data_IF_153656289713
#
_entry.id   IF_153656289713
#
_cell.length_a   1.000
_cell.length_b   1.000
_cell.length_c   1.000
_cell.angle_alpha   90.00
_cell.angle_beta   90.00
_cell.angle_gamma   90.00
#
_symmetry.space_group_name_H-M   'P 1'
#
loop_
_entity.id
_entity.type
_entity.pdbx_description
1 polymer ?
#
# COMPACT_ATOMS: atom_id res chain seq x y z
N UNK A 1 45.17 15.94 25.49
CA UNK A 1 44.31 15.83 24.72
C UNK A 1 43.63 14.11 24.69
N UNK A 2 42.34 14.23 25.81
CA UNK A 2 41.79 12.32 25.87
C UNK A 2 41.15 12.44 24.73
N UNK A 3 41.96 11.11 24.26
CA UNK A 3 41.34 9.87 23.38
C UNK A 3 39.81 9.76 23.68
N UNK A 4 38.85 9.86 22.86
CA UNK A 4 37.30 10.05 22.99
C UNK A 4 37.57 8.14 22.31
N UNK A 5 37.35 7.49 23.78
CA UNK A 5 37.04 5.80 22.85
C UNK A 5 35.31 5.56 22.52
N UNK A 6 35.33 4.99 21.37
CA UNK A 6 34.51 4.82 20.69
C UNK A 6 33.77 3.82 21.11
N UNK A 7 32.92 3.77 21.72
CA UNK A 7 31.41 3.01 22.48
C UNK A 7 30.75 2.53 21.73
N UNK A 8 31.43 1.86 20.36
CA UNK A 8 30.25 0.46 19.98
C UNK A 8 29.83 -0.48 20.77
N UNK A 9 28.20 -0.14 20.92
CA UNK A 9 27.26 -1.08 21.37
C UNK A 9 27.55 -2.21 20.85
N UNK A 10 27.94 -3.65 21.51
CA UNK A 10 28.18 -4.49 20.97
C UNK A 10 26.44 -4.70 20.36
N UNK A 11 26.81 -5.70 19.35
CA UNK A 11 25.34 -5.80 18.07
C UNK A 11 25.08 -7.17 18.52
N UNK A 12 24.36 -7.69 19.47
CA UNK A 12 23.92 -8.75 19.89
C UNK A 12 22.48 -8.93 19.70
N UNK A 13 21.82 -8.35 19.47
CA UNK A 13 20.24 -8.53 19.18
C UNK A 13 19.92 -9.30 18.07
N UNK A 14 20.00 -10.27 17.53
CA UNK A 14 19.41 -11.02 16.87
C UNK A 14 17.44 -10.88 16.55
N UNK A 15 17.49 -9.73 15.78
CA UNK A 15 16.30 -9.50 15.27
C UNK A 15 16.11 -10.53 14.66
N UNK A 16 15.09 -11.50 14.69
CA UNK A 16 14.92 -12.08 13.61
C UNK A 16 13.85 -11.59 12.61
N UNK A 17 13.97 -11.37 11.51
CA UNK A 17 13.50 -10.92 10.30
C UNK A 17 12.32 -11.92 10.21
N UNK A 18 11.31 -11.55 11.00
CA UNK A 18 9.65 -12.11 10.93
C UNK A 18 9.70 -11.10 10.07
N UNK A 19 9.50 -11.53 8.38
CA UNK A 19 8.82 -10.96 7.55
C UNK A 19 7.00 -10.55 7.90
N UNK A 20 7.32 -9.62 8.35
CA UNK A 20 5.67 -8.78 8.83
C UNK A 20 5.10 -8.61 7.57
N UNK A 21 4.42 -9.45 7.02
CA UNK A 21 3.66 -9.54 5.94
C UNK A 21 2.70 -8.05 6.01
N UNK A 22 3.23 -7.74 4.37
CA UNK A 22 2.97 -6.23 4.44
C UNK A 22 0.94 -6.18 4.58
N UNK A 23 0.59 -6.97 4.12
CA UNK A 23 -0.83 -7.21 4.73
C UNK A 23 -1.21 -8.59 5.75
N UNK A 24 -1.75 -7.68 6.75
CA UNK A 24 -1.97 -9.20 7.64
C UNK A 24 -4.17 -9.04 8.08
N UNK A 25 -4.75 -10.33 7.33
CA UNK A 25 -6.18 -10.27 7.43
C UNK A 25 -6.59 -10.16 8.70
N UNK A 26 -7.31 -9.38 8.98
CA UNK A 26 -8.25 -9.51 10.27
C UNK A 26 -8.73 -10.61 10.95
N UNK A 27 -9.07 -11.79 10.32
CA UNK A 27 -9.26 -12.90 10.78
C UNK A 27 -8.01 -13.74 11.13
N UNK A 28 -7.15 -13.59 11.36
CA UNK A 28 -5.72 -14.02 12.98
C UNK A 28 -5.98 -13.54 13.88
N UNK A 29 -7.23 -12.32 14.40
CA UNK A 29 -7.48 -11.87 15.22
C UNK A 29 -7.87 -12.81 15.90
N UNK A 30 -8.72 -14.16 15.19
CA UNK A 30 -9.72 -15.10 16.32
C UNK A 30 -8.53 -16.19 16.74
N UNK A 31 -7.32 -16.23 16.08
CA UNK A 31 -6.44 -16.51 17.02
C UNK A 31 -6.13 -16.50 18.85
N UNK A 32 -6.70 -14.91 18.47
CA UNK A 32 -6.05 -13.98 19.84
C UNK A 32 -7.44 -13.56 20.42
N UNK A 33 -8.20 -14.62 20.29
CA UNK A 33 -10.13 -14.41 21.32
C UNK A 33 -10.89 -13.70 20.59
N UNK A 34 -10.75 -13.32 20.00
CA UNK A 34 -11.57 -12.42 18.74
C UNK A 34 -12.66 -13.21 18.08
N UNK A 35 -14.35 -13.11 18.45
CA UNK A 35 -15.34 -13.56 17.78
C UNK A 35 -15.43 -13.18 16.49
N UNK A 36 -15.32 -14.57 16.10
CA UNK A 36 -15.51 -14.26 14.07
C UNK A 36 -17.17 -13.41 13.79
N UNK A 37 -18.24 -13.11 14.81
CA UNK A 37 -18.87 -12.46 14.37
C UNK A 37 -18.70 -10.91 14.62
N UNK A 38 -18.03 -10.33 15.47
CA UNK A 38 -17.29 -9.42 15.72
C UNK A 38 -16.17 -8.73 14.75
N UNK A 39 -15.30 -9.98 13.97
CA UNK A 39 -14.69 -9.37 12.85
C UNK A 39 -15.66 -9.50 11.69
N UNK A 40 -16.51 -10.08 11.44
CA UNK A 40 -17.53 -9.69 10.43
C UNK A 40 -18.12 -8.55 10.09
N UNK A 41 -18.48 -8.09 11.89
CA UNK A 41 -18.79 -6.53 11.51
C UNK A 41 -17.87 -5.84 11.31
N UNK A 42 -16.85 -6.11 11.28
CA UNK A 42 -15.42 -5.17 11.20
C UNK A 42 -15.32 -5.19 9.91
N UNK A 43 -15.23 -6.39 9.21
CA UNK A 43 -15.50 -6.23 7.49
C UNK A 43 -16.76 -5.90 6.73
N UNK A 44 -17.52 -5.97 7.98
CA UNK A 44 -18.75 -4.97 6.95
C UNK A 44 -18.71 -3.23 7.03
N UNK A 45 -18.29 -2.71 7.48
CA UNK A 45 -17.61 -1.44 7.44
C UNK A 45 -16.04 -1.08 6.50
N UNK A 46 -15.73 -2.28 6.30
CA UNK A 46 -14.41 -2.04 5.19
C UNK A 46 -13.12 -1.72 6.24
N UNK A 47 -13.37 -2.97 7.49
CA UNK A 47 -12.18 -2.76 7.92
C UNK A 47 -11.78 -4.57 7.75
N UNK A 48 -10.76 -4.51 7.06
CA UNK A 48 -10.22 -6.17 6.55
C UNK A 48 -8.76 -6.30 7.06
N UNK A 49 -8.05 -5.50 7.68
CA UNK A 49 -6.96 -6.13 8.00
C UNK A 49 -6.37 -5.58 9.24
N UNK A 50 -5.34 -5.97 10.15
CA UNK A 50 -5.26 -6.10 11.51
C UNK A 50 -4.33 -4.49 11.81
N UNK A 51 -3.87 -3.73 10.90
CA UNK A 51 -3.04 -3.02 10.83
C UNK A 51 -4.14 -1.54 10.40
N UNK A 52 -5.21 -2.15 9.62
CA UNK A 52 -6.78 -1.45 9.66
C UNK A 52 -7.43 -0.92 10.83
N UNK A 53 -7.25 -2.13 11.88
CA UNK A 53 -7.80 -1.63 12.92
C UNK A 53 -6.75 -1.01 14.07
N UNK A 54 -5.98 -0.76 13.72
CA UNK A 54 -4.45 -0.01 14.53
C UNK A 54 -4.97 1.56 13.86
N UNK A 55 -5.43 1.95 12.78
CA UNK A 55 -5.69 3.47 11.89
C UNK A 55 -6.94 3.52 12.50
N UNK A 56 -7.77 2.75 12.63
CA UNK A 56 -8.90 2.99 13.12
C UNK A 56 -8.82 3.75 14.98
N UNK A 57 -9.79 4.89 14.68
CA UNK A 57 -10.24 5.17 16.28
C UNK A 57 -10.85 4.63 16.77
N UNK A 58 -10.78 4.01 18.04
CA UNK A 58 -11.79 3.67 19.33
C UNK A 58 -13.22 4.30 19.06
N UNK A 59 -13.14 5.57 18.72
CA UNK A 59 -14.60 6.24 18.39
C UNK A 59 -15.08 5.73 17.29
N UNK A 60 -14.68 5.65 15.71
CA UNK A 60 -15.25 5.18 15.00
C UNK A 60 -15.61 3.52 14.90
N UNK A 61 -14.84 2.27 15.51
CA UNK A 61 -15.26 1.14 16.20
C UNK A 61 -16.54 1.11 16.81
N UNK A 62 -16.77 1.93 17.75
CA UNK A 62 -17.73 1.66 18.67
C UNK A 62 -18.52 2.19 18.03
N UNK A 63 -19.37 3.04 16.94
CA UNK A 63 -19.92 3.35 15.77
C UNK A 63 -20.23 2.24 15.16
N UNK A 64 -19.68 1.02 15.15
CA UNK A 64 -20.38 -0.28 14.35
C UNK A 64 -21.16 -0.90 15.22
N UNK A 65 -21.85 -0.80 14.77
CA UNK A 65 -23.76 -0.96 15.52
C UNK A 65 -23.14 -3.00 15.75
N UNK A 66 -23.05 -3.34 17.40
CA UNK A 66 -23.21 -4.55 17.88
C UNK A 66 -21.66 -4.51 18.38
N UNK A 67 -20.50 -3.63 18.32
CA UNK A 67 -19.32 -3.51 19.43
C UNK A 67 -19.25 -2.68 20.36
N UNK A 68 -19.66 -2.85 21.88
CA UNK A 68 -19.37 -2.07 23.01
C UNK A 68 -17.98 -2.02 22.86
N UNK A 69 -17.47 -0.57 24.14
CA UNK A 69 -16.56 0.04 24.35
C UNK A 69 -15.69 -1.29 24.67
N UNK A 70 -15.98 -2.30 25.67
CA UNK A 70 -15.13 -3.40 26.20
C UNK A 70 -14.99 -4.24 24.71
N UNK A 71 -15.44 -4.80 24.00
CA UNK A 71 -15.07 -5.08 23.16
C UNK A 71 -14.11 -4.64 22.20
N UNK A 72 -13.84 -3.41 21.99
CA UNK A 72 -13.43 -2.15 21.09
C UNK A 72 -12.04 -2.54 22.07
N UNK A 73 -11.94 -2.77 23.10
CA UNK A 73 -10.64 -2.73 23.87
C UNK A 73 -10.12 -3.78 23.61
N UNK A 74 -10.54 -4.90 23.47
CA UNK A 74 -10.29 -6.45 23.42
C UNK A 74 -9.95 -6.37 22.01
N UNK A 75 -10.29 -6.01 21.13
CA UNK A 75 -9.98 -6.33 19.89
C UNK A 75 -8.61 -5.07 19.71
N UNK A 76 -8.63 -4.09 20.14
CA UNK A 76 -7.31 -3.05 19.80
C UNK A 76 -6.07 -3.69 20.77
N UNK A 77 -6.37 -4.43 21.55
CA UNK A 77 -5.23 -4.88 22.72
C UNK A 77 -5.04 -5.97 21.76
N UNK A 78 -5.29 -7.26 21.33
CA UNK A 78 -5.43 -8.34 20.52
C UNK A 78 -4.40 -7.76 19.11
N UNK A 79 -4.70 -6.62 18.54
CA UNK A 79 -4.24 -6.27 17.40
C UNK A 79 -2.91 -5.78 17.88
N UNK A 80 -2.83 -5.04 19.03
CA UNK A 80 -1.43 -4.44 19.26
C UNK A 80 -0.41 -5.27 20.20
N UNK A 81 -0.58 -6.75 20.27
CA UNK A 81 -0.39 -7.60 20.45
C UNK A 81 0.37 -8.06 18.79
N UNK A 82 0.26 -7.88 18.24
CA UNK A 82 0.43 -8.99 16.38
C UNK A 82 1.11 -7.70 16.07
N UNK A 83 1.42 -6.58 16.35
CA UNK A 83 2.07 -5.65 15.33
C UNK A 83 2.94 -4.49 16.16
N UNK A 84 4.05 -4.75 16.17
CA UNK A 84 5.40 -3.99 16.91
C UNK A 84 5.15 -2.83 16.84
N UNK A 85 4.21 -1.84 18.11
CA UNK A 85 3.29 -0.54 18.36
C UNK A 85 4.79 -0.01 19.38
N UNK A 86 5.00 0.94 18.97
CA UNK A 86 6.16 1.56 20.13
C UNK A 86 6.91 2.65 19.35
N UNK A 87 7.91 2.94 20.17
CA UNK A 87 9.58 3.63 19.57
C UNK A 87 10.55 2.85 19.20
N UNK A 88 10.97 2.83 18.07
CA UNK A 88 12.11 2.23 17.43
C UNK A 88 13.09 3.17 17.07
N UNK A 89 14.44 2.74 16.95
CA UNK A 89 15.51 3.50 16.36
C UNK A 89 15.57 3.65 14.99
N UNK A 90 16.44 4.57 14.48
CA UNK A 90 16.62 5.56 13.23
C UNK A 90 17.32 3.86 12.39
N UNK A 91 17.96 3.17 13.21
CA UNK A 91 18.94 1.82 12.57
C UNK A 91 17.80 0.87 12.34
N UNK A 92 17.10 0.27 13.34
CA UNK A 92 15.63 -0.41 13.14
C UNK A 92 14.93 -0.26 11.92
N UNK A 93 14.32 1.26 12.39
CA UNK A 93 13.31 2.17 10.92
C UNK A 93 14.02 1.97 9.51
N UNK A 94 15.76 2.24 9.55
CA UNK A 94 16.24 2.17 7.88
C UNK A 94 15.92 0.61 7.74
N UNK A 95 16.20 -0.09 8.45
CA UNK A 95 16.10 -1.68 7.88
C UNK A 95 14.51 -2.08 7.50
N UNK A 96 14.00 -1.55 8.24
CA UNK A 96 12.50 -1.68 7.61
C UNK A 96 11.91 -0.68 6.41
N UNK A 97 12.34 -0.05 6.16
CA UNK A 97 12.59 0.85 5.05
C UNK A 97 12.71 0.14 3.44
N UNK A 98 13.91 -0.35 3.60
CA UNK A 98 14.09 -1.64 2.84
C UNK A 98 13.18 -2.42 1.63
N UNK A 99 11.97 -2.11 2.26
CA UNK A 99 10.80 -3.05 1.69
C UNK A 99 10.25 -2.20 1.15
N UNK A 100 10.73 -0.61 0.86
CA UNK A 100 10.30 0.14 -0.38
C UNK A 100 10.33 0.19 -1.66
N UNK A 101 9.93 -0.29 -2.50
CA UNK A 101 10.15 -0.64 -3.52
C UNK A 101 9.90 1.32 -4.35
N UNK A 102 10.33 0.98 -5.77
CA UNK A 102 10.63 1.90 -6.80
C UNK A 102 9.65 1.62 -8.16
N UNK A 103 8.95 2.19 -8.60
CA UNK A 103 8.26 2.03 -9.91
C UNK A 103 8.29 2.66 -11.13
N UNK A 104 9.50 2.18 -12.08
CA UNK A 104 9.88 2.58 -13.18
C UNK A 104 9.04 3.79 -13.83
N UNK A 105 9.03 4.97 -14.28
CA UNK A 105 8.34 6.23 -15.21
C UNK A 105 8.47 5.67 -16.41
N UNK A 106 9.47 4.44 -17.08
CA UNK A 106 9.70 4.03 -18.46
C UNK A 106 10.94 5.17 -18.54
N UNK A 107 11.56 6.13 -17.99
CA UNK A 107 12.71 7.43 -18.82
C UNK A 107 13.87 7.44 -17.83
N UNK A 108 14.82 6.86 -18.34
CA UNK A 108 15.92 6.47 -17.08
C UNK A 108 16.76 7.91 -16.52
N UNK A 109 16.28 9.23 -17.11
CA UNK A 109 16.60 10.30 -16.47
C UNK A 109 15.53 11.03 -15.84
N UNK A 110 14.32 10.35 -15.90
CA UNK A 110 13.48 10.94 -14.97
C UNK A 110 13.17 9.82 -13.86
N UNK A 111 13.52 8.64 -14.08
CA UNK A 111 13.59 7.83 -12.67
C UNK A 111 15.42 8.25 -12.01
N UNK A 112 16.19 8.94 -12.47
CA UNK A 112 16.96 9.31 -11.71
C UNK A 112 16.67 10.55 -11.10
N UNK A 113 15.84 11.74 -11.44
CA UNK A 113 15.28 12.51 -10.83
C UNK A 113 14.46 12.85 -10.02
N UNK A 114 13.87 11.06 -9.87
CA UNK A 114 12.95 10.87 -8.43
C UNK A 114 13.83 9.71 -7.62
N UNK A 115 15.40 9.04 -7.81
CA UNK A 115 15.56 8.69 -7.37
C UNK A 115 15.01 7.22 -7.69
N UNK A 116 15.08 7.15 -8.18
CA UNK A 116 14.30 5.21 -8.85
C UNK A 116 13.44 4.82 -9.40
N UNK A 117 12.53 5.99 -9.82
CA UNK A 117 11.07 6.28 -9.99
C UNK A 117 10.02 6.59 -9.04
N UNK A 118 8.83 6.27 -9.08
CA UNK A 118 7.69 6.65 -8.44
C UNK A 118 7.93 5.40 -7.16
N UNK A 119 7.97 5.79 -5.72
CA UNK A 119 8.09 5.22 -4.46
C UNK A 119 6.87 4.89 -4.03
N UNK A 120 6.82 3.50 -3.55
CA UNK A 120 5.27 2.90 -2.50
C UNK A 120 5.63 3.85 -0.90
N UNK A 121 4.85 3.64 -0.32
CA UNK A 121 4.29 3.54 0.80
C UNK A 121 4.33 5.37 0.97
N UNK A 122 4.32 5.98 -0.46
CA UNK A 122 4.34 7.62 -0.50
C UNK A 122 2.95 8.02 -1.18
N UNK A 123 2.59 9.48 -1.27
CA UNK A 123 1.57 9.54 -2.59
C UNK A 123 2.44 10.77 -3.33
N UNK A 124 2.73 10.49 -4.69
CA UNK A 124 3.70 11.33 -5.60
C UNK A 124 2.13 12.04 -6.29
N UNK A 125 2.34 13.73 -6.52
CA UNK A 125 1.43 14.44 -7.33
C UNK A 125 2.40 14.79 -8.60
N UNK A 126 1.80 14.88 -9.48
CA UNK A 126 2.05 15.41 -10.87
C UNK A 126 0.93 16.38 -11.34
N UNK A 127 1.67 17.62 -11.04
CA UNK A 127 0.49 19.06 -11.58
C UNK A 127 1.17 19.70 -13.03
N UNK A 128 0.68 20.53 -14.04
CA UNK A 128 1.26 21.10 -14.66
C UNK A 128 -0.24 21.45 -15.78
N UNK A 129 -0.25 22.42 -16.62
CA UNK A 129 -1.01 23.04 -17.39
C UNK A 129 -1.73 21.49 -18.43
N UNK A 130 -3.02 21.74 -19.12
CA UNK A 130 -3.22 20.66 -20.54
C UNK A 130 -2.28 20.82 -21.06
N UNK A 131 -2.38 19.42 -21.57
CA UNK A 131 -1.47 18.72 -22.62
C UNK A 131 0.28 18.62 -22.00
N UNK A 132 0.76 19.02 -21.11
CA UNK A 132 1.56 18.20 -20.50
C UNK A 132 1.96 17.34 -19.97
N UNK A 133 1.05 15.86 -20.62
CA UNK A 133 1.63 14.69 -20.84
C UNK A 133 1.41 14.01 -19.17
N UNK A 134 0.75 14.69 -18.15
CA UNK A 134 -0.04 13.64 -16.91
C UNK A 134 -0.45 12.58 -17.30
N UNK A 135 -1.50 12.40 -18.13
CA UNK A 135 -2.44 11.66 -18.39
C UNK A 135 -1.87 10.52 -19.09
N UNK A 136 -0.67 10.98 -20.11
CA UNK A 136 0.23 9.98 -20.26
C UNK A 136 1.44 9.03 -19.68
N UNK A 137 2.26 10.00 -18.79
CA UNK A 137 2.36 9.35 -17.61
C UNK A 137 1.64 8.15 -16.04
N UNK A 138 0.63 8.47 -16.31
CA UNK A 138 -0.68 7.64 -15.69
C UNK A 138 -0.57 5.93 -16.55
N UNK A 139 -0.55 6.38 -18.29
CA UNK A 139 -0.80 5.73 -18.92
C UNK A 139 0.60 4.44 -18.96
N UNK A 140 1.43 4.85 -18.70
CA UNK A 140 2.77 4.55 -18.67
C UNK A 140 2.60 3.77 -17.56
N UNK A 141 2.77 4.17 -16.17
CA UNK A 141 2.86 3.86 -14.93
C UNK A 141 1.34 3.01 -14.75
N UNK A 142 0.45 2.25 -15.67
CA UNK A 142 -0.49 1.35 -15.80
C UNK A 142 0.25 0.01 -16.21
N UNK A 143 1.33 0.30 -17.06
CA UNK A 143 2.11 -0.81 -17.49
C UNK A 143 3.22 -1.02 -16.59
N UNK A 144 3.93 -0.46 -16.58
CA UNK A 144 5.27 -0.88 -15.82
C UNK A 144 5.37 -1.16 -14.75
N UNK A 145 4.07 -1.01 -13.12
CA UNK A 145 3.81 -1.30 -12.45
C UNK A 145 3.48 -2.87 -12.50
N UNK A 146 3.24 -3.49 -13.56
CA UNK A 146 2.75 -4.99 -13.94
C UNK A 146 4.13 -5.95 -14.14
N UNK A 147 5.80 -5.00 -14.37
CA UNK A 147 7.03 -5.53 -14.66
C UNK A 147 7.65 -5.58 -13.50
N UNK A 148 8.08 -7.02 -13.52
CA UNK A 148 9.44 -7.15 -12.55
C UNK A 148 10.73 -5.64 -12.39
N UNK A 149 10.63 -5.19 -11.06
CA UNK A 149 11.67 -4.03 -11.24
C UNK A 149 13.28 -4.19 -10.85
N UNK A 150 13.52 -3.20 -10.65
CA UNK A 150 14.67 -3.54 -9.35
C UNK A 150 14.13 -3.86 -7.60
N UNK A 151 15.09 -4.15 -7.25
CA UNK A 151 14.64 -3.55 -5.52
C UNK A 151 13.88 -4.65 -4.86
N UNK A 152 13.69 -5.95 -5.48
CA UNK A 152 12.62 -7.05 -5.08
C UNK A 152 11.03 -6.75 -5.61
N UNK A 153 11.19 -5.59 -6.14
CA UNK A 153 9.47 -5.31 -6.95
C UNK A 153 9.07 -6.46 -8.04
N UNK A 154 7.75 -7.34 -8.00
CA UNK A 154 7.66 -8.65 -8.79
C UNK A 154 6.44 -7.80 -9.78
N UNK A 155 5.93 -6.91 -9.68
CA UNK A 155 5.02 -6.48 -10.54
C UNK A 155 3.35 -6.53 -10.16
N UNK A 156 2.39 -5.63 -10.10
CA UNK A 156 1.58 -5.75 -9.42
C UNK A 156 0.15 -5.22 -10.27
N UNK A 157 -1.24 -5.45 -9.96
CA UNK A 157 -2.15 -5.42 -10.47
C UNK A 157 -2.33 -3.63 -10.30
N UNK A 158 -3.04 -2.69 -11.38
CA UNK A 158 -3.07 -1.19 -11.46
C UNK A 158 -4.82 -1.00 -10.82
N UNK A 159 -5.30 -0.45 -10.09
CA UNK A 159 -6.28 0.76 -10.10
C UNK A 159 -6.49 1.67 -10.73
N UNK A 160 -6.75 1.99 -11.48
CA UNK A 160 -6.95 3.56 -12.17
C UNK A 160 -8.37 4.13 -12.51
N UNK A 161 -8.42 5.19 -11.65
CA UNK A 161 -9.98 6.12 -11.30
C UNK A 161 -9.72 7.37 -11.91
N UNK A 162 -10.57 7.52 -13.20
CA UNK A 162 -10.73 8.42 -13.77
C UNK A 162 -11.99 9.31 -13.61
N UNK A 163 -11.40 10.49 -13.54
CA UNK A 163 -12.29 11.92 -13.22
C UNK A 163 -12.93 12.32 -14.67
N UNK A 164 -12.07 12.25 -15.80
CA UNK A 164 -12.59 13.01 -16.73
C UNK A 164 -12.53 12.49 -18.06
N UNK A 165 -12.77 11.34 -17.88
CA UNK A 165 -12.75 10.28 -18.94
C UNK A 165 -11.68 10.26 -20.22
N UNK A 166 -10.65 10.17 -19.15
CA UNK A 166 -9.35 10.64 -20.32
C UNK A 166 -8.43 8.95 -20.89
N UNK A 167 -8.97 7.67 -19.91
CA UNK A 167 -8.49 6.75 -20.16
C UNK A 167 -8.54 5.71 -21.59
N UNK A 168 -7.84 5.57 -22.19
CA UNK A 168 -7.49 4.91 -23.17
C UNK A 168 -7.15 3.83 -23.19
N UNK A 169 -7.58 2.48 -23.04
CA UNK A 169 -7.05 0.99 -23.08
C UNK A 169 -6.11 0.46 -24.44
N UNK A 170 -6.23 1.29 -25.60
CA UNK A 170 -5.47 0.93 -26.54
C UNK A 170 -4.24 1.80 -26.42
N UNK A 171 -4.35 3.15 -25.89
CA UNK A 171 -2.45 3.48 -25.41
C UNK A 171 -1.99 2.19 -24.20
N UNK A 172 -2.54 1.97 -23.96
CA UNK A 172 -1.77 0.75 -22.78
C UNK A 172 -1.20 -0.57 -23.97
N UNK A 173 -1.84 -0.70 -25.19
CA UNK A 173 -1.25 -1.49 -26.28
C UNK A 173 -0.08 -1.44 -26.57
N UNK A 174 -0.16 0.19 -27.04
CA UNK A 174 1.13 1.04 -27.95
C UNK A 174 2.61 0.83 -26.28
N UNK A 175 2.32 0.78 -25.57
CA UNK A 175 3.24 1.01 -23.76
C UNK A 175 3.27 -0.15 -23.84
N UNK A 176 2.62 -1.47 -23.98
CA UNK A 176 2.62 -2.91 -23.69
C UNK A 176 4.22 -3.13 -24.88
N UNK A 177 3.61 -2.69 -26.18
CA UNK A 177 4.62 -3.27 -26.90
C UNK A 177 6.34 -2.78 -26.96
N UNK A 178 5.70 -1.50 -26.21
CA UNK A 178 7.47 -0.87 -25.80
C UNK A 178 8.30 -1.91 -24.91
N UNK A 179 7.40 -2.38 -23.59
CA UNK A 179 8.22 -3.46 -23.30
C UNK A 179 7.45 -4.90 -23.30
N UNK A 180 7.71 -5.15 -24.51
CA UNK A 180 7.79 -6.76 -25.20
C UNK A 180 6.45 -7.58 -23.99
N UNK A 181 5.41 -7.35 -23.80
CA UNK A 181 4.61 -7.48 -22.77
C UNK A 181 3.31 -7.94 -23.68
N UNK A 182 2.89 -9.08 -23.18
CA UNK A 182 1.00 -9.69 -24.08
C UNK A 182 -0.11 -8.28 -23.78
N UNK A 183 -0.85 -7.78 -24.93
CA UNK A 183 -1.52 -7.40 -24.33
C UNK A 183 -2.32 -7.22 -23.93
N UNK A 184 -3.05 -8.88 -23.36
CA UNK A 184 -4.25 -9.23 -23.24
C UNK A 184 -3.99 -9.24 -21.49
N UNK A 185 -2.88 -9.47 -21.28
CA UNK A 185 -2.48 -9.64 -19.60
C UNK A 185 -2.21 -8.46 -18.92
N UNK A 186 -1.66 -7.33 -19.94
CA UNK A 186 -1.23 -5.70 -19.33
C UNK A 186 -3.07 -5.02 -19.13
N UNK A 187 -3.98 -5.51 -20.27
CA UNK A 187 -5.09 -5.24 -19.74
C UNK A 187 -6.15 -5.40 -18.27
N UNK A 188 -5.73 -6.95 -18.46
CA UNK A 188 -6.66 -8.00 -17.61
C UNK A 188 -5.94 -7.61 -16.18
N UNK A 189 -5.03 -7.10 -16.12
CA UNK A 189 -4.61 -6.35 -14.36
C UNK A 189 -4.17 -4.98 -14.34
N UNK A 190 -5.52 -4.43 -15.06
CA UNK A 190 -5.72 -2.95 -14.87
C UNK A 190 -7.63 -2.98 -14.99
N UNK A 191 -7.46 -2.63 -13.31
CA UNK A 191 -9.40 -2.45 -12.58
C UNK A 191 -9.59 -1.11 -12.93
N UNK A 192 -10.13 -0.60 -14.07
CA UNK A 192 -10.74 0.74 -14.10
C UNK A 192 -12.29 1.15 -13.22
N UNK A 193 -12.42 2.23 -12.96
CA UNK A 193 -13.48 2.88 -12.34
C UNK A 193 -13.58 4.43 -12.88
N UNK A 194 -14.91 4.69 -13.73
CA UNK A 194 -15.01 6.40 -13.58
C UNK A 194 -15.71 6.74 -12.56
N UNK A 195 -15.08 7.94 -12.10
CA UNK A 195 -16.20 8.42 -10.90
C UNK A 195 -16.41 9.62 -11.25
N UNK A 196 -17.98 9.93 -11.49
CA UNK A 196 -19.15 11.09 -11.59
C UNK A 196 -18.88 12.32 -11.06
N UNK A 197 -18.70 11.85 -9.24
CA UNK A 197 -19.27 12.77 -8.05
C UNK A 197 -18.01 12.75 -7.31
N UNK A 198 -17.75 13.71 -6.72
CA UNK A 198 -16.53 12.99 -5.45
C UNK A 198 -17.37 12.10 -3.93
N UNK A 199 -18.22 11.75 -4.31
CA UNK A 199 -18.91 10.82 -3.48
C UNK A 199 -18.41 9.18 -4.06
N UNK A 200 -18.35 9.30 -5.34
CA UNK A 200 -17.89 8.52 -6.46
C UNK A 200 -16.65 7.69 -6.09
N UNK A 201 -15.43 9.04 -5.56
CA UNK A 201 -14.44 8.76 -5.02
C UNK A 201 -14.09 7.95 -3.14
N UNK A 202 -15.19 7.87 -2.87
CA UNK A 202 -15.24 7.29 -1.43
C UNK A 202 -15.25 5.70 -1.75
N UNK A 203 -13.84 5.29 -1.24
CA UNK A 203 -14.36 3.91 -1.65
C UNK A 203 -14.88 3.43 -0.41
N UNK A 204 -16.50 2.98 -1.03
CA UNK A 204 -16.87 2.00 -0.50
C UNK A 204 -16.35 0.80 -0.75
N UNK A 205 -15.70 -0.27 -0.11
CA UNK A 205 -15.60 -1.65 -0.08
C UNK A 205 -15.60 -2.07 -1.38
N UNK A 206 -14.79 -2.11 -1.98
CA UNK A 206 -14.61 -3.22 -3.34
C UNK A 206 -14.44 -4.49 -2.75
N UNK A 207 -15.01 -4.67 -2.17
CA UNK A 207 -15.25 -6.49 -1.43
C UNK A 207 -15.86 -7.64 -2.54
N UNK A 208 -16.59 -7.30 -3.28
CA UNK A 208 -16.82 -8.14 -4.05
C UNK A 208 -16.17 -8.70 -5.49
N UNK A 209 -15.00 -8.14 -6.07
CA UNK A 209 -13.92 -8.87 -7.24
C UNK A 209 -12.76 -8.52 -6.87
N UNK A 210 -12.02 -9.27 -5.86
CA UNK A 210 -10.90 -9.35 -5.79
C UNK A 210 -10.71 -10.87 -4.82
#
# INVERSE_FOLDING_TARGET
>A
MKTAEDQVVDDDTGFQDEEESFFQDIDLLQKHGINMADIKKMKSVGICTVKGIQMTTRKALCNIKGLSEAKVEKIKEAAGKMLHVGFQTAFEYSTKRKQVFHITTGSQEFDKLLGGGVESMAITEAFGEFRTGKTQLSHTLCVTAQLPGEEAYSGGKVIFIDTEHTFRPDRLRDIADRFNVDHGAVLDNVLYARAYTSANTQFTPFTQHL
#
